data_IF_864678195517
#
_entry.id   IF_864678195517
#
_cell.length_a   1.000
_cell.length_b   1.000
_cell.length_c   1.000
_cell.angle_alpha   90.00
_cell.angle_beta   90.00
_cell.angle_gamma   90.00
#
_symmetry.space_group_name_H-M   'P 1'
#
loop_
_entity.id
_entity.type
_entity.pdbx_description
1 polymer ?
#
# COMPACT_ATOMS: atom_id res chain seq x y z
N UNK A 1 13.55 13.83 -59.36
CA UNK A 1 12.13 14.37 -58.72
C UNK A 1 11.56 15.03 -57.33
N UNK A 2 11.63 15.99 -57.28
CA UNK A 2 10.43 17.29 -57.36
C UNK A 2 9.54 17.16 -56.23
N UNK A 3 10.01 18.08 -55.15
CA UNK A 3 8.69 18.88 -54.61
C UNK A 3 7.77 18.21 -53.80
N UNK A 4 7.43 18.59 -52.37
CA UNK A 4 7.02 19.83 -51.75
C UNK A 4 5.18 19.49 -51.34
N UNK A 5 4.75 19.19 -50.15
CA UNK A 5 3.80 19.93 -49.84
C UNK A 5 4.08 19.82 -47.62
N UNK A 6 4.26 20.88 -47.29
CA UNK A 6 4.05 22.55 -47.03
C UNK A 6 2.68 21.97 -45.97
N UNK A 7 2.95 21.92 -44.37
CA UNK A 7 2.01 22.57 -43.43
C UNK A 7 2.14 23.64 -43.17
N UNK A 8 1.54 24.71 -43.51
CA UNK A 8 1.47 26.24 -43.07
C UNK A 8 0.73 26.04 -41.97
N UNK A 9 1.22 26.53 -40.36
CA UNK A 9 1.41 27.94 -40.43
C UNK A 9 0.57 29.07 -40.46
N UNK A 10 -0.53 29.52 -38.79
CA UNK A 10 -1.01 30.86 -38.70
C UNK A 10 -1.34 31.02 -37.49
N UNK A 11 -0.86 31.90 -36.92
CA UNK A 11 -1.27 32.99 -36.24
C UNK A 11 -2.38 33.07 -35.07
N UNK A 12 -2.06 33.97 -34.18
CA UNK A 12 -2.21 34.83 -33.37
C UNK A 12 -3.15 35.68 -32.91
N UNK A 13 -2.42 36.12 -31.67
CA UNK A 13 -3.19 36.95 -30.48
C UNK A 13 -2.76 37.82 -29.53
N UNK A 14 -1.77 38.89 -30.08
CA UNK A 14 -1.48 40.11 -28.63
C UNK A 14 -1.83 40.69 -29.78
N UNK A 15 -2.55 41.59 -28.80
CA UNK A 15 -3.10 43.21 -28.92
C UNK A 15 -2.33 44.78 -28.10
N UNK A 16 -1.00 44.49 -27.85
CA UNK A 16 -1.13 46.27 -28.29
C UNK A 16 -1.68 47.36 -26.94
N UNK A 17 -0.86 48.33 -26.68
CA UNK A 17 -0.74 49.24 -25.96
C UNK A 17 -1.99 50.53 -26.20
N UNK A 18 -2.59 50.70 -24.41
CA UNK A 18 -2.29 51.84 -24.45
C UNK A 18 -3.75 52.79 -24.35
N UNK A 19 -4.30 53.48 -23.69
CA UNK A 19 -4.85 54.40 -23.47
C UNK A 19 -4.48 55.16 -22.04
N UNK A 20 -4.51 56.37 -22.22
CA UNK A 20 -4.20 57.57 -20.92
C UNK A 20 -5.46 58.00 -20.55
N UNK A 21 -6.24 58.86 -19.58
CA UNK A 21 -6.72 60.11 -19.39
C UNK A 21 -7.36 59.67 -17.87
N UNK A 22 -6.67 60.69 -16.92
CA UNK A 22 -6.69 61.53 -15.61
C UNK A 22 -8.38 61.42 -14.83
N UNK A 23 -8.06 60.79 -13.76
CA UNK A 23 -8.21 61.65 -12.14
C UNK A 23 -9.85 61.17 -11.70
N UNK A 24 -9.87 60.80 -10.65
CA UNK A 24 -10.59 60.94 -9.20
C UNK A 24 -11.59 60.95 -8.98
N UNK A 25 -12.59 61.02 -8.59
CA UNK A 25 -12.68 60.92 -6.57
C UNK A 25 -12.33 59.96 -5.87
N UNK A 26 -11.98 60.19 -4.42
CA UNK A 26 -11.71 59.50 -3.43
C UNK A 26 -13.03 58.56 -2.68
N UNK A 27 -13.28 57.22 -2.96
CA UNK A 27 -14.44 56.53 -2.61
C UNK A 27 -14.39 55.93 -1.17
N UNK A 28 -14.45 55.71 0.05
CA UNK A 28 -14.56 54.92 1.04
C UNK A 28 -13.94 54.12 1.16
N UNK A 29 -12.73 54.18 2.14
CA UNK A 29 -12.03 52.91 2.44
C UNK A 29 -12.91 51.60 2.93
N UNK A 30 -13.36 50.57 2.06
CA UNK A 30 -14.14 49.22 2.48
C UNK A 30 -12.89 48.69 4.06
N UNK A 31 -13.87 48.56 4.83
CA UNK A 31 -13.31 47.65 5.85
C UNK A 31 -12.71 46.00 5.72
N UNK A 32 -11.32 45.56 5.80
CA UNK A 32 -11.07 44.26 5.74
C UNK A 32 -12.47 43.28 5.77
N UNK A 33 -13.34 42.68 5.13
CA UNK A 33 -14.11 41.60 5.57
C UNK A 33 -13.00 40.89 5.32
N UNK A 34 -12.53 40.20 6.44
CA UNK A 34 -11.84 38.59 6.61
C UNK A 34 -12.36 37.87 6.08
N UNK A 35 -12.33 36.96 4.91
CA UNK A 35 -12.90 35.90 4.19
C UNK A 35 -12.69 34.76 5.59
N UNK A 36 -13.74 34.15 5.68
CA UNK A 36 -13.33 32.60 6.92
C UNK A 36 -12.46 32.05 5.33
N UNK A 37 -11.14 31.81 6.20
CA UNK A 37 -10.18 30.69 5.23
C UNK A 37 -10.58 29.39 6.32
N UNK A 38 -11.40 28.90 5.54
CA UNK A 38 -12.10 27.17 5.74
C UNK A 38 -10.73 26.82 5.51
N UNK A 39 -9.78 26.26 6.52
CA UNK A 39 -9.21 25.78 7.20
C UNK A 39 -9.92 24.43 6.37
N UNK A 40 -9.73 23.60 5.84
CA UNK A 40 -9.82 22.17 4.66
C UNK A 40 -8.86 21.74 6.14
N UNK A 41 -9.04 21.47 7.70
CA UNK A 41 -8.66 20.08 7.80
C UNK A 41 -8.90 18.84 7.25
N UNK A 42 -7.48 18.45 6.25
CA UNK A 42 -7.77 17.12 6.05
C UNK A 42 -7.24 17.17 7.49
N UNK A 43 -8.47 16.04 7.80
CA UNK A 43 -8.56 15.24 8.89
C UNK A 43 -7.77 13.91 8.29
N UNK A 44 -6.24 13.97 8.47
CA UNK A 44 -5.88 12.65 8.23
C UNK A 44 -6.40 11.12 8.56
N UNK A 45 -6.81 10.30 7.65
CA UNK A 45 -7.14 9.29 8.28
C UNK A 45 -6.29 8.13 9.23
N UNK A 46 -7.08 8.39 10.48
CA UNK A 46 -5.52 7.59 11.13
C UNK A 46 -4.80 6.83 10.64
N UNK A 47 -3.65 6.65 9.90
CA UNK A 47 -2.89 5.67 9.98
C UNK A 47 -3.06 4.76 10.61
N UNK A 48 -3.31 3.75 11.07
CA UNK A 48 -3.04 3.08 12.17
C UNK A 48 -1.58 2.92 12.23
N UNK A 49 -1.06 3.49 13.43
CA UNK A 49 0.25 3.66 14.21
C UNK A 49 0.42 2.53 14.60
N UNK A 50 1.23 1.53 13.91
CA UNK A 50 1.24 0.31 14.08
C UNK A 50 2.00 0.29 15.58
N UNK A 51 1.78 0.50 17.18
CA UNK A 51 2.07 0.43 18.20
C UNK A 51 2.23 -1.07 18.47
N UNK A 52 1.33 -2.36 17.43
CA UNK A 52 1.47 -3.76 17.96
C UNK A 52 2.51 -4.25 17.66
N UNK A 53 3.27 -3.64 16.62
CA UNK A 53 5.06 -4.41 17.07
C UNK A 53 4.92 -5.85 16.23
N UNK A 54 5.95 -7.10 16.71
CA UNK A 54 5.76 -8.47 16.08
C UNK A 54 5.03 -9.41 16.57
N UNK A 55 3.83 -8.50 17.30
CA UNK A 55 2.92 -9.61 18.34
C UNK A 55 1.75 -9.24 17.06
N UNK A 56 1.80 -8.19 16.56
CA UNK A 56 0.13 -7.64 15.10
C UNK A 56 0.06 -9.03 14.87
N UNK A 57 0.94 -10.07 14.11
CA UNK A 57 0.63 -11.17 13.16
C UNK A 57 0.47 -12.26 13.98
N UNK A 58 0.64 -12.56 15.24
CA UNK A 58 0.36 -13.68 16.01
C UNK A 58 -0.60 -13.50 16.65
N UNK A 59 -1.72 -13.62 15.89
CA UNK A 59 -3.29 -14.15 16.13
C UNK A 59 -3.05 -15.50 17.17
N UNK A 60 -3.65 -15.62 18.01
CA UNK A 60 -3.53 -17.16 19.23
C UNK A 60 -4.16 -17.75 18.60
N UNK A 61 -5.40 -17.68 17.64
CA UNK A 61 -6.29 -18.50 17.22
C UNK A 61 -5.96 -19.08 15.59
N UNK A 62 -4.85 -18.46 15.38
CA UNK A 62 -4.39 -18.52 13.61
C UNK A 62 -5.44 -17.92 12.49
N UNK A 63 -4.93 -17.93 11.96
CA UNK A 63 -5.74 -17.65 10.53
C UNK A 63 -6.01 -18.89 9.93
N UNK A 64 -7.27 -19.05 9.67
CA UNK A 64 -8.36 -20.34 9.55
C UNK A 64 -8.63 -19.86 7.59
N UNK A 65 -8.26 -20.65 6.83
CA UNK A 65 -8.44 -20.93 5.76
C UNK A 65 -9.66 -21.86 5.62
N UNK A 66 -10.80 -22.00 5.24
CA UNK A 66 -12.16 -23.23 5.09
C UNK A 66 -12.61 -23.44 3.46
N UNK A 67 -11.99 -21.93 2.75
CA UNK A 67 -12.27 -22.37 1.26
C UNK A 67 -11.43 -21.47 0.05
N UNK A 68 -11.19 -21.75 -0.74
CA UNK A 68 -10.21 -21.51 -1.91
C UNK A 68 -10.83 -20.10 -2.12
N UNK A 69 -11.80 -19.23 -1.49
CA UNK A 69 -12.40 -17.84 -1.52
C UNK A 69 -11.60 -16.89 -0.02
N UNK A 70 -11.31 -17.65 0.72
CA UNK A 70 -11.07 -16.75 1.72
C UNK A 70 -9.79 -16.05 1.50
N UNK A 71 -9.67 -15.20 1.51
CA UNK A 71 -8.42 -13.97 1.36
C UNK A 71 -8.33 -13.05 2.45
N UNK A 72 -7.64 -12.74 3.35
CA UNK A 72 -7.04 -11.92 4.57
C UNK A 72 -6.01 -11.33 3.93
N UNK A 73 -5.99 -9.80 4.10
CA UNK A 73 -5.06 -8.79 3.96
C UNK A 73 -4.75 -8.59 5.14
N UNK A 74 -3.47 -8.18 5.59
CA UNK A 74 -2.45 -7.47 6.79
C UNK A 74 -1.68 -6.30 6.06
N UNK A 75 -1.51 -5.15 6.82
CA UNK A 75 -0.68 -5.04 6.99
C UNK A 75 0.45 -4.86 8.25
N UNK A 76 1.69 -4.76 8.17
CA UNK A 76 2.45 -4.42 9.71
C UNK A 76 3.29 -3.62 8.84
N UNK A 77 4.29 -3.55 9.52
CA UNK A 77 5.71 -2.99 9.92
C UNK A 77 7.06 -3.45 10.46
N UNK A 78 7.75 -3.88 9.49
CA UNK A 78 9.23 -5.12 9.86
C UNK A 78 10.24 -3.61 10.34
N UNK A 79 10.07 -3.35 12.03
CA UNK A 79 11.53 -2.82 12.57
C UNK A 79 12.29 -3.52 13.33
N UNK A 80 13.64 -3.20 13.39
CA UNK A 80 14.59 -4.25 14.41
C UNK A 80 13.57 -4.00 16.20
N UNK A 81 13.72 -5.51 16.64
CA UNK A 81 14.75 -6.32 16.02
C UNK A 81 13.84 -7.92 15.30
N UNK A 82 12.80 -7.01 14.60
CA UNK A 82 12.24 -8.57 13.60
C UNK A 82 13.19 -8.21 12.31
N UNK A 83 13.03 -9.28 11.63
CA UNK A 83 13.55 -9.38 10.15
C UNK A 83 13.11 -10.42 9.27
N UNK A 84 11.89 -10.93 10.16
CA UNK A 84 11.39 -11.83 8.96
C UNK A 84 10.24 -12.40 9.21
N UNK A 85 9.35 -13.16 8.55
CA UNK A 85 8.10 -13.96 8.83
C UNK A 85 8.57 -15.60 9.33
N UNK A 86 7.41 -15.98 10.14
CA UNK A 86 7.60 -17.39 10.32
C UNK A 86 5.87 -17.74 10.27
N UNK A 87 5.58 -18.41 9.81
CA UNK A 87 4.33 -19.29 9.20
C UNK A 87 4.58 -20.90 9.54
N UNK A 88 3.61 -21.51 10.74
CA UNK A 88 3.19 -22.43 10.69
C UNK A 88 2.03 -23.19 10.06
N UNK A 89 1.81 -23.84 9.58
CA UNK A 89 0.73 -24.72 8.79
C UNK A 89 0.27 -25.61 9.44
N UNK A 90 -1.40 -25.82 9.49
CA UNK A 90 -2.02 -27.24 10.17
C UNK A 90 -2.83 -27.67 8.63
N UNK A 91 -2.87 -28.48 8.03
CA UNK A 91 -3.98 -28.99 7.77
C UNK A 91 -5.08 -29.07 8.22
N UNK A 92 -6.34 -29.05 7.41
CA UNK A 92 -7.46 -29.19 8.00
C UNK A 92 -8.37 -30.17 7.50
N UNK A 93 -7.53 -31.28 6.85
CA UNK A 93 -8.28 -32.18 5.66
C UNK A 93 -7.08 -33.15 5.36
N UNK A 94 -7.45 -34.64 5.36
CA UNK A 94 -6.96 -36.17 5.35
C UNK A 94 -6.24 -36.13 3.93
N UNK A 95 -7.20 -35.17 3.13
CA UNK A 95 -6.92 -35.24 1.86
C UNK A 95 -5.99 -33.80 1.41
N UNK A 96 -4.57 -34.05 1.58
CA UNK A 96 -3.54 -32.98 1.77
C UNK A 96 -3.73 -32.76 0.04
N UNK A 97 -4.01 -33.01 -1.15
CA UNK A 97 -4.39 -32.47 -2.11
C UNK A 97 -5.21 -31.27 -2.45
N UNK A 98 -6.28 -31.39 -1.09
CA UNK A 98 -7.40 -29.87 -1.46
C UNK A 98 -6.53 -29.17 -0.27
N UNK A 99 -5.31 -29.30 0.67
CA UNK A 99 -4.92 -28.45 1.80
C UNK A 99 -3.50 -27.65 1.40
N UNK A 100 -3.86 -26.15 0.74
CA UNK A 100 -2.69 -25.44 0.13
C UNK A 100 -2.95 -24.22 0.67
N UNK A 101 -1.80 -22.98 0.90
CA UNK A 101 -1.77 -22.03 1.34
C UNK A 101 -0.67 -21.15 0.54
N UNK A 102 -1.19 -19.73 0.22
CA UNK A 102 -0.03 -18.93 -0.74
C UNK A 102 -0.08 -17.82 0.55
N UNK A 103 0.85 -16.79 0.64
CA UNK A 103 1.16 -16.02 0.81
C UNK A 103 1.94 -14.89 -0.08
N UNK A 104 1.43 -13.61 -0.34
CA UNK A 104 2.34 -12.45 -1.01
C UNK A 104 2.71 -11.49 0.14
N UNK A 105 3.99 -11.61 0.04
CA UNK A 105 4.97 -10.40 0.78
C UNK A 105 4.90 -8.93 0.03
N UNK A 106 4.05 -7.85 -0.10
CA UNK A 106 4.73 -7.17 -0.74
C UNK A 106 5.12 -5.64 0.23
N UNK A 107 6.68 -5.40 0.00
CA UNK A 107 6.99 -4.52 0.57
C UNK A 107 6.41 -2.97 -0.16
N UNK A 108 5.99 -2.05 0.68
CA UNK A 108 5.38 -0.98 0.41
C UNK A 108 6.24 0.37 -0.42
N UNK A 109 7.14 0.16 0.54
CA UNK A 109 8.34 1.05 -0.54
C UNK A 109 8.46 0.71 -1.99
N UNK A 110 8.74 -0.19 -2.14
CA UNK A 110 9.75 -0.66 -3.36
C UNK A 110 8.53 -1.15 -4.22
N UNK A 111 7.62 -1.72 -4.34
CA UNK A 111 6.30 -2.29 -4.44
C UNK A 111 7.05 -3.70 -5.03
N UNK A 112 7.58 -4.64 -4.58
CA UNK A 112 8.36 -5.74 -4.74
C UNK A 112 7.24 -6.45 -3.92
N UNK A 113 6.92 -7.45 -4.95
CA UNK A 113 6.27 -8.93 -4.01
C UNK A 113 7.09 -10.17 -4.22
N UNK A 114 7.09 -11.03 -3.18
CA UNK A 114 7.81 -12.48 -2.78
C UNK A 114 6.26 -12.97 -2.70
N UNK A 115 6.35 -14.24 -3.35
CA UNK A 115 5.65 -14.82 -3.18
C UNK A 115 5.93 -16.66 -2.64
N UNK A 116 5.55 -16.70 -1.32
CA UNK A 116 5.45 -18.06 -0.66
C UNK A 116 3.96 -18.93 -0.18
N UNK A 117 4.41 -20.05 0.15
CA UNK A 117 3.44 -20.90 0.53
C UNK A 117 3.69 -22.62 0.77
N UNK A 118 2.20 -23.26 0.90
CA UNK A 118 2.61 -24.33 1.17
C UNK A 118 1.50 -25.30 -0.24
N UNK A 119 2.06 -26.77 -0.02
CA UNK A 119 1.22 -27.10 -1.45
C UNK A 119 0.90 -27.15 -2.17
N UNK A 120 -0.01 -27.73 -3.47
CA UNK A 120 0.03 -27.09 -4.70
C UNK A 120 1.80 -27.49 -5.67
N UNK A 121 2.01 -25.97 -5.81
CA UNK A 121 3.46 -25.54 -6.54
C UNK A 121 4.53 -25.56 -5.43
N UNK A 122 4.24 -25.34 -4.36
CA UNK A 122 4.87 -24.94 -2.99
C UNK A 122 5.45 -26.20 -2.20
N UNK A 123 6.68 -26.11 -1.47
CA UNK A 123 6.87 -26.83 -0.75
C UNK A 123 6.08 -27.37 0.37
N UNK A 124 5.38 -28.28 0.67
CA UNK A 124 4.76 -29.33 1.66
C UNK A 124 5.70 -29.33 3.30
N UNK A 125 6.36 -28.15 3.27
CA UNK A 125 7.21 -27.66 4.83
C UNK A 125 5.84 -27.66 5.71
N UNK A 126 5.74 -27.68 6.93
CA UNK A 126 4.59 -27.28 7.91
C UNK A 126 5.00 -26.06 8.41
N UNK A 127 6.18 -25.68 8.32
CA UNK A 127 7.15 -24.35 8.80
C UNK A 127 8.02 -23.91 8.09
N UNK A 128 7.90 -22.59 8.02
CA UNK A 128 8.67 -21.65 7.33
C UNK A 128 9.12 -20.56 7.54
N UNK A 129 10.66 -20.01 7.67
CA UNK A 129 10.38 -18.44 7.65
C UNK A 129 11.43 -17.88 6.50
N UNK A 130 10.69 -16.95 6.84
CA UNK A 130 11.23 -15.86 5.34
C UNK A 130 12.15 -14.54 5.67
N UNK A 131 13.10 -14.32 5.11
CA UNK A 131 13.69 -12.81 5.44
C UNK A 131 12.62 -12.03 4.62
N UNK A 132 12.36 -11.11 5.74
CA UNK A 132 12.52 -9.38 5.19
C UNK A 132 13.62 -8.93 5.27
N UNK A 133 14.21 -8.41 4.02
CA UNK A 133 15.76 -7.90 3.75
C UNK A 133 15.49 -6.66 4.07
N UNK A 134 14.56 -5.82 4.17
CA UNK A 134 14.57 -3.98 4.71
C UNK A 134 13.99 -3.94 5.39
N UNK A 135 13.80 -2.60 6.77
CA UNK A 135 12.97 -2.41 7.63
C UNK A 135 12.03 -1.58 6.43
N UNK A 136 10.75 -1.09 7.20
CA UNK A 136 9.62 -0.25 6.68
C UNK A 136 8.47 -1.06 6.29
N UNK A 137 7.55 -0.43 6.00
CA UNK A 137 5.90 -0.63 5.99
C UNK A 137 5.50 -1.96 5.12
N UNK A 138 5.07 -3.46 5.06
CA UNK A 138 4.70 -4.43 3.97
C UNK A 138 3.31 -4.45 4.44
N UNK A 139 3.01 -5.05 3.16
CA UNK A 139 1.20 -5.68 2.85
C UNK A 139 1.33 -7.19 2.44
N UNK A 140 0.89 -8.26 3.48
CA UNK A 140 0.49 -9.74 3.60
C UNK A 140 -0.91 -9.81 3.09
N UNK A 141 -0.99 -10.40 1.54
CA UNK A 141 -2.17 -10.97 1.32
C UNK A 141 -1.71 -12.69 1.22
N UNK A 142 -3.03 -13.20 2.78
CA UNK A 142 -3.04 -14.73 2.51
C UNK A 142 -4.20 -15.16 1.63
N UNK A 143 -3.87 -16.83 0.98
CA UNK A 143 -5.30 -17.12 0.76
C UNK A 143 -4.68 -18.59 1.00
N UNK A 144 -5.68 -20.11 1.21
CA UNK A 144 -5.98 -21.00 1.11
C UNK A 144 -6.56 -21.42 1.13
N UNK A 145 -6.91 -22.52 1.77
CA UNK A 145 -7.78 -24.10 1.84
C UNK A 145 -7.78 -25.27 2.41
N UNK A 146 -8.85 -25.53 3.54
CA UNK A 146 -8.76 -26.01 4.51
C UNK A 146 -7.44 -26.40 5.19
N UNK A 147 -6.95 -25.25 5.41
CA UNK A 147 -6.19 -24.58 6.17
C UNK A 147 -6.14 -24.29 7.40
N UNK A 148 -5.11 -24.06 8.35
CA UNK A 148 -4.84 -23.46 9.35
C UNK A 148 -3.25 -22.81 9.58
N UNK A 149 -3.01 -21.51 9.80
CA UNK A 149 -2.11 -20.93 9.73
C UNK A 149 -1.93 -19.99 11.06
N UNK A 150 -0.56 -20.05 11.52
CA UNK A 150 -0.02 -19.24 12.53
C UNK A 150 1.27 -18.20 11.53
N UNK A 151 1.46 -16.88 11.78
CA UNK A 151 2.14 -16.04 11.20
C UNK A 151 2.63 -15.07 12.36
N UNK A 152 4.05 -14.80 12.30
CA UNK A 152 4.58 -14.50 13.37
C UNK A 152 5.65 -13.92 12.95
N UNK A 153 6.05 -12.47 13.38
CA UNK A 153 6.97 -11.57 13.03
C UNK A 153 8.75 -12.71 13.44
N UNK A 154 9.73 -13.04 13.03
CA UNK A 154 10.57 -13.58 13.19
C UNK A 154 11.49 -12.42 13.82
N UNK A 155 12.17 -12.66 14.97
CA UNK A 155 13.11 -11.44 15.69
C UNK A 155 14.47 -12.52 15.45
N UNK A 156 15.28 -11.32 15.36
CA UNK A 156 16.90 -11.56 15.67
C UNK A 156 16.73 -12.48 16.99
N UNK A 157 18.10 -13.70 17.09
CA UNK A 157 18.07 -13.96 18.42
C UNK A 157 18.97 -12.97 18.74
N UNK A 158 19.54 -12.33 20.21
CA UNK A 158 19.82 -11.21 20.53
C UNK A 158 21.33 -11.94 20.93
#
# INVERSE_FOLDING_TARGET
MKYFAICSLILAGILIAGCTSTQAPPGATPVPTTAPVTTGVTIASPQPVFSLGSAYLDKPGGYTFSSENDVIVEEFRVDSPSWGINYKIQPLNDDLQYCWFVMNVTNMNSGQTDTFGYGREYSIDLERTIPMYNEGPYTITMKGNRVKVWVKAAIRNP
#
